data_IF_235494803124
#
_entry.id   IF_235494803124
#
_cell.length_a   1.000
_cell.length_b   1.000
_cell.length_c   1.000
_cell.angle_alpha   90.00
_cell.angle_beta   90.00
_cell.angle_gamma   90.00
#
_symmetry.space_group_name_H-M   'P 1'
#
loop_
_entity.id
_entity.type
_entity.pdbx_description
1 polymer ?
#
# COMPACT_ATOMS: atom_id res chain seq x y z
N UNK A 1 13.51 -1.88 11.88
CA UNK A 1 11.77 -2.24 11.68
C UNK A 1 11.68 -3.51 12.68
N UNK A 2 12.69 -4.80 12.58
CA UNK A 2 12.28 -6.43 12.36
C UNK A 2 11.93 -7.23 11.25
N UNK A 3 11.67 -6.41 10.13
CA UNK A 3 11.13 -6.85 8.81
C UNK A 3 12.57 -8.41 8.22
N UNK A 4 12.11 -9.19 8.21
CA UNK A 4 12.83 -10.42 8.05
C UNK A 4 13.79 -10.14 6.75
N UNK A 5 15.06 -11.03 6.64
CA UNK A 5 16.30 -11.03 5.91
C UNK A 5 15.58 -11.29 4.52
N UNK A 6 14.62 -12.34 3.93
CA UNK A 6 14.06 -13.06 2.77
C UNK A 6 13.27 -11.68 2.12
N UNK A 7 12.17 -11.20 3.13
CA UNK A 7 11.65 -9.92 2.87
C UNK A 7 12.19 -8.42 2.48
N UNK A 8 13.16 -8.09 3.29
CA UNK A 8 14.37 -6.90 2.91
C UNK A 8 14.75 -7.24 1.72
N UNK A 9 15.23 -8.44 0.90
CA UNK A 9 16.03 -8.82 -0.09
C UNK A 9 15.06 -8.17 -0.83
N UNK A 10 13.76 -9.15 -0.93
CA UNK A 10 13.08 -9.00 -1.96
C UNK A 10 12.45 -7.76 -2.62
N UNK A 11 12.49 -6.38 -1.29
CA UNK A 11 12.09 -5.11 -1.50
C UNK A 11 13.15 -4.07 -2.31
N UNK A 12 14.57 -4.63 -2.38
CA UNK A 12 15.73 -4.30 -2.76
C UNK A 12 15.41 -4.62 -4.13
N UNK A 13 15.46 -5.83 -4.79
CA UNK A 13 14.83 -6.18 -6.03
C UNK A 13 13.98 -6.00 -6.43
N UNK A 14 12.69 -5.46 -6.21
CA UNK A 14 11.34 -4.95 -6.48
C UNK A 14 11.79 -3.36 -6.36
N UNK A 15 12.84 -3.00 -5.67
CA UNK A 15 13.48 -1.43 -5.91
C UNK A 15 14.48 -1.46 -7.25
N UNK A 16 14.87 -2.53 -7.80
CA UNK A 16 15.89 -2.24 -9.31
C UNK A 16 14.55 -2.74 -9.99
N UNK A 17 13.80 -3.37 -9.85
CA UNK A 17 12.92 -3.50 -11.04
C UNK A 17 11.93 -2.43 -11.17
N UNK A 18 11.41 -1.50 -10.42
CA UNK A 18 11.16 -0.44 -11.21
C UNK A 18 11.99 0.73 -11.72
N UNK A 19 13.47 0.94 -11.48
CA UNK A 19 14.50 1.36 -11.96
C UNK A 19 14.13 1.07 -14.03
N UNK A 20 14.80 -0.60 -13.85
CA UNK A 20 14.73 -1.03 -14.96
C UNK A 20 13.29 -1.09 -15.98
N UNK A 21 12.14 -1.01 -15.35
CA UNK A 21 11.02 -0.77 -16.02
C UNK A 21 10.76 0.55 -16.98
N UNK A 22 11.19 1.25 -16.01
CA UNK A 22 11.03 3.12 -16.53
C UNK A 22 12.37 3.35 -17.26
N UNK A 23 13.36 2.91 -17.32
CA UNK A 23 14.30 3.07 -17.72
C UNK A 23 14.08 2.63 -19.29
N UNK A 24 13.16 1.31 -19.47
CA UNK A 24 12.88 0.86 -20.43
C UNK A 24 11.43 1.87 -21.01
N UNK A 25 10.38 1.95 -20.56
CA UNK A 25 9.70 2.82 -20.62
C UNK A 25 9.08 3.61 -21.32
N UNK A 26 10.35 5.07 -20.02
CA UNK A 26 9.69 5.85 -20.11
C UNK A 26 10.34 7.02 -21.32
N UNK A 27 10.93 6.28 -22.35
CA UNK A 27 11.01 7.34 -23.71
C UNK A 27 10.63 7.32 -23.90
N UNK A 28 9.75 6.56 -24.47
CA UNK A 28 8.00 6.30 -24.91
C UNK A 28 6.94 7.27 -24.37
N UNK A 29 6.78 7.21 -23.39
CA UNK A 29 5.63 7.79 -22.35
C UNK A 29 6.01 9.18 -22.54
N UNK A 30 7.14 9.48 -22.43
CA UNK A 30 7.28 11.73 -22.59
C UNK A 30 7.36 11.80 -23.77
N UNK A 31 7.07 10.79 -24.63
CA UNK A 31 7.05 12.03 -25.72
C UNK A 31 5.90 12.80 -26.12
N UNK A 32 5.52 13.49 -27.07
CA UNK A 32 4.79 14.30 -27.60
C UNK A 32 3.71 13.65 -27.80
N UNK A 33 2.02 14.05 -27.84
CA UNK A 33 1.32 13.35 -28.12
C UNK A 33 0.63 14.12 -28.52
N UNK A 34 0.36 13.60 -30.05
CA UNK A 34 -0.40 14.55 -31.17
C UNK A 34 -1.93 14.66 -30.60
N UNK A 35 -2.38 15.54 -30.71
CA UNK A 35 -3.74 15.72 -30.67
C UNK A 35 -4.60 16.44 -31.94
N UNK A 36 -6.04 15.61 -32.09
CA UNK A 36 -7.13 16.45 -33.09
C UNK A 36 -7.43 17.40 -33.14
N UNK A 37 -7.39 18.27 -33.94
CA UNK A 37 -7.86 19.82 -33.64
C UNK A 37 -8.45 20.22 -34.96
N UNK A 38 -9.14 21.41 -35.35
CA UNK A 38 -10.18 21.56 -36.43
C UNK A 38 -8.92 22.04 -37.11
N UNK A 39 -8.07 22.92 -37.09
CA UNK A 39 -7.28 23.98 -37.85
C UNK A 39 -5.43 23.17 -37.14
N UNK A 40 -4.65 23.57 -38.02
CA UNK A 40 -3.28 23.58 -38.09
C UNK A 40 -2.77 22.40 -36.93
N UNK A 41 -1.78 22.27 -36.09
CA UNK A 41 -1.10 20.46 -35.10
C UNK A 41 -1.06 21.34 -34.05
N UNK A 42 -1.75 20.32 -33.24
CA UNK A 42 -2.17 20.22 -31.78
C UNK A 42 -1.04 19.05 -31.04
N UNK A 43 -0.15 18.99 -30.16
CA UNK A 43 0.23 18.02 -28.89
C UNK A 43 0.13 18.73 -27.78
N UNK A 44 0.63 17.45 -26.71
CA UNK A 44 0.73 17.43 -25.77
C UNK A 44 1.98 17.44 -25.61
N UNK A 45 2.86 18.25 -24.39
CA UNK A 45 4.14 18.39 -23.73
C UNK A 45 4.27 17.85 -22.39
N UNK A 46 5.57 17.32 -21.60
CA UNK A 46 5.59 16.65 -20.48
C UNK A 46 6.16 17.33 -19.88
N UNK A 47 6.42 18.39 -19.33
CA UNK A 47 7.33 19.64 -18.80
C UNK A 47 7.54 18.92 -17.01
N UNK A 48 9.01 18.73 -16.28
CA UNK A 48 9.12 18.60 -14.85
C UNK A 48 8.75 20.28 -14.70
N UNK A 49 7.50 20.17 -13.57
CA UNK A 49 7.65 21.28 -12.58
C UNK A 49 8.82 21.66 -11.22
N UNK A 50 10.02 20.82 -11.35
CA UNK A 50 10.45 21.32 -9.76
C UNK A 50 10.55 20.05 -8.63
N UNK A 51 10.75 20.55 -7.48
CA UNK A 51 10.87 19.64 -6.91
C UNK A 51 9.96 19.37 -5.67
N UNK A 52 9.52 17.62 -5.99
CA UNK A 52 8.50 16.79 -5.14
C UNK A 52 9.44 16.76 -4.14
N UNK A 53 8.31 17.24 -2.60
CA UNK A 53 8.74 17.05 -1.55
C UNK A 53 7.91 14.89 -1.35
N UNK A 54 8.38 14.53 -0.70
CA UNK A 54 8.12 12.88 -0.28
C UNK A 54 7.92 12.37 1.20
N UNK A 55 7.20 12.29 1.67
CA UNK A 55 6.81 11.87 2.65
C UNK A 55 6.39 10.18 3.15
N UNK A 56 7.70 9.64 3.46
CA UNK A 56 7.39 8.30 3.37
C UNK A 56 7.69 7.06 5.09
N UNK A 57 6.74 6.16 4.52
CA UNK A 57 6.58 5.18 6.04
C UNK A 57 7.66 4.15 6.43
N UNK A 58 7.59 3.96 7.28
CA UNK A 58 8.35 2.76 7.51
C UNK A 58 8.55 1.06 6.75
N UNK A 59 7.57 0.89 6.25
CA UNK A 59 7.03 -0.39 6.64
C UNK A 59 7.86 -1.16 5.25
N UNK A 60 8.11 -0.64 4.62
CA UNK A 60 8.43 -0.72 2.65
C UNK A 60 9.62 0.11 2.66
N UNK A 61 10.86 0.95 3.62
CA UNK A 61 11.43 2.17 3.62
C UNK A 61 11.75 2.26 2.62
N UNK A 62 12.70 1.16 1.58
CA UNK A 62 13.07 1.99 0.43
C UNK A 62 12.24 1.38 -1.02
N UNK A 63 11.27 0.51 -0.78
CA UNK A 63 10.23 0.83 -1.86
C UNK A 63 9.13 1.98 -1.99
N UNK A 64 9.04 2.46 -0.73
CA UNK A 64 7.70 3.47 -0.57
C UNK A 64 8.47 4.75 -1.40
N UNK A 65 10.09 4.76 -0.97
CA UNK A 65 10.77 6.01 -1.52
C UNK A 65 11.02 5.45 -3.05
N UNK A 66 11.45 4.57 -3.87
CA UNK A 66 11.79 4.44 -5.13
C UNK A 66 10.73 4.59 -5.55
N UNK A 67 9.16 3.57 -5.72
CA UNK A 67 7.73 3.57 -6.15
C UNK A 67 7.98 5.19 -6.63
N UNK A 68 7.95 6.19 -5.52
CA UNK A 68 7.68 7.37 -6.03
C UNK A 68 9.16 8.43 -6.41
N UNK A 69 10.28 8.18 -6.39
CA UNK A 69 11.44 8.84 -6.64
C UNK A 69 11.54 8.63 -8.12
N UNK A 70 11.86 7.10 -8.74
CA UNK A 70 11.83 6.77 -9.67
C UNK A 70 11.20 7.25 -10.70
N UNK A 71 10.00 7.04 -10.88
CA UNK A 71 9.05 8.05 -12.16
C UNK A 71 9.05 9.64 -12.31
N UNK A 72 9.29 10.19 -10.44
CA UNK A 72 9.41 11.93 -10.46
C UNK A 72 10.80 12.18 -11.09
N UNK A 73 11.85 11.62 -10.70
CA UNK A 73 13.53 11.69 -10.96
C UNK A 73 13.51 11.94 -12.98
N UNK A 74 12.35 10.55 -13.36
CA UNK A 74 12.67 9.91 -15.16
C UNK A 74 11.56 11.19 -15.48
N UNK A 75 10.87 11.78 -14.57
CA UNK A 75 10.18 12.77 -15.73
C UNK A 75 10.75 14.33 -15.16
N UNK A 76 12.24 14.55 -14.85
CA UNK A 76 12.96 15.45 -14.71
C UNK A 76 12.59 16.38 -13.67
N UNK A 77 11.98 15.69 -12.64
CA UNK A 77 11.59 16.99 -11.33
C UNK A 77 12.92 16.13 -10.46
N UNK A 78 13.17 17.32 -9.38
CA UNK A 78 13.88 16.76 -8.33
C UNK A 78 13.04 16.40 -7.29
N UNK A 79 13.68 15.79 -6.66
CA UNK A 79 12.90 14.49 -5.26
C UNK A 79 13.58 14.97 -3.60
N UNK A 80 13.04 15.26 -3.10
CA UNK A 80 13.20 15.41 -1.77
C UNK A 80 12.31 14.89 -0.50
N UNK A 81 12.72 13.88 0.14
CA UNK A 81 12.12 12.50 0.85
C UNK A 81 12.41 12.74 2.71
N UNK A 82 11.21 13.04 3.69
CA UNK A 82 11.31 12.33 4.43
C UNK A 82 11.15 11.55 4.63
N UNK A 83 11.56 10.17 5.22
CA UNK A 83 11.68 9.25 5.55
C UNK A 83 10.95 9.32 7.05
N UNK A 84 10.57 7.78 7.56
CA UNK A 84 10.23 7.71 8.79
C UNK A 84 11.19 7.99 9.82
N UNK A 85 11.27 8.35 11.26
CA UNK A 85 12.72 8.35 11.91
C UNK A 85 12.98 7.11 12.33
N UNK A 86 12.05 6.21 12.42
CA UNK A 86 12.67 4.77 12.47
C UNK A 86 13.33 3.71 11.53
N UNK A 87 12.92 4.61 10.03
CA UNK A 87 14.30 4.02 8.89
C UNK A 87 14.98 5.17 8.47
N UNK A 88 15.28 5.87 9.11
CA UNK A 88 15.87 6.84 8.83
C UNK A 88 17.61 6.30 7.75
N UNK A 89 18.14 5.29 8.83
CA UNK A 89 19.22 4.60 8.43
C UNK A 89 18.88 4.32 6.22
N UNK A 90 17.69 4.02 5.89
CA UNK A 90 17.48 3.73 4.58
C UNK A 90 17.77 4.94 3.69
N UNK A 91 16.91 6.17 4.38
CA UNK A 91 17.40 6.92 3.91
C UNK A 91 18.67 7.68 3.33
N UNK A 92 19.59 7.44 4.14
CA UNK A 92 20.83 7.89 4.21
C UNK A 92 22.00 7.25 3.44
N UNK A 93 21.36 5.45 3.23
CA UNK A 93 21.98 4.95 2.33
C UNK A 93 21.37 5.17 1.04
N UNK A 94 20.35 5.49 0.69
CA UNK A 94 20.08 5.88 -0.53
C UNK A 94 20.58 7.33 -0.94
N UNK A 95 21.34 8.41 -0.46
CA UNK A 95 21.44 9.69 -0.61
C UNK A 95 23.18 9.51 -0.58
N UNK A 96 23.81 8.14 -0.38
CA UNK A 96 25.15 7.89 -0.86
C UNK A 96 24.86 7.10 -2.45
N UNK A 97 24.22 6.22 -2.14
CA UNK A 97 23.53 5.60 -3.85
C UNK A 97 23.67 6.61 -4.33
N UNK A 98 22.48 7.67 -4.71
CA UNK A 98 22.29 8.93 -5.43
C UNK A 98 23.99 9.42 -5.94
N UNK A 99 24.58 9.72 -4.66
CA UNK A 99 25.81 10.21 -4.88
C UNK A 99 26.81 9.82 -6.16
N UNK A 100 26.75 8.21 -5.78
CA UNK A 100 27.32 7.10 -6.59
C UNK A 100 26.77 7.29 -8.01
N UNK A 101 25.98 7.87 -8.07
CA UNK A 101 25.18 7.33 -9.49
C UNK A 101 25.01 9.06 -10.14
N UNK A 102 25.89 9.85 -9.10
CA UNK A 102 25.79 11.43 -9.68
C UNK A 102 24.69 11.90 -9.43
N UNK A 103 23.46 11.74 -8.98
CA UNK A 103 22.20 12.21 -8.80
C UNK A 103 21.92 13.19 -7.44
N UNK A 104 23.11 12.99 -6.56
CA UNK A 104 23.22 14.13 -5.14
C UNK A 104 22.30 15.37 -5.66
N UNK A 105 22.42 15.95 -6.87
CA UNK A 105 21.44 17.26 -7.62
C UNK A 105 20.45 17.38 -7.48
N UNK A 106 19.40 16.09 -7.57
CA UNK A 106 18.03 16.07 -7.66
C UNK A 106 17.79 14.77 -6.88
N UNK A 107 18.19 14.42 -6.32
CA UNK A 107 17.78 13.09 -4.81
C UNK A 107 18.62 13.60 -4.08
N UNK A 108 17.78 13.93 -2.86
CA UNK A 108 17.78 14.15 -1.14
C UNK A 108 16.52 13.73 -0.24
N UNK A 109 17.54 12.58 0.55
CA UNK A 109 17.07 12.46 2.12
C UNK A 109 17.16 13.09 3.33
N UNK A 110 16.32 13.55 3.73
CA UNK A 110 16.51 14.85 5.02
C UNK A 110 15.48 14.09 5.94
N UNK A 111 16.72 14.43 7.57
CA UNK A 111 15.43 14.28 8.65
C UNK A 111 15.32 15.06 8.64
N UNK A 112 13.89 15.47 8.70
CA UNK A 112 13.16 16.47 9.34
C UNK A 112 11.91 16.56 10.06
N UNK A 113 11.73 17.22 11.22
CA UNK A 113 10.52 17.42 12.10
C UNK A 113 9.37 17.81 11.23
N UNK A 114 7.94 17.79 12.02
CA UNK A 114 7.01 17.91 11.34
C UNK A 114 6.92 19.33 11.11
N UNK A 115 7.47 20.21 11.73
CA UNK A 115 7.60 22.02 11.47
C UNK A 115 7.82 22.32 10.05
N UNK A 116 9.39 21.45 10.15
CA UNK A 116 10.44 21.69 8.93
C UNK A 116 9.49 21.55 7.75
N UNK A 117 8.92 19.84 8.27
CA UNK A 117 7.96 18.99 6.60
C UNK A 117 7.08 20.39 6.14
N UNK A 118 6.18 20.92 7.20
CA UNK A 118 5.46 22.23 7.13
C UNK A 118 6.26 23.29 6.45
N UNK A 119 6.90 23.95 7.02
CA UNK A 119 7.99 24.81 6.41
C UNK A 119 8.28 24.91 4.95
N UNK A 120 8.86 23.44 4.66
CA UNK A 120 9.28 23.29 3.57
C UNK A 120 8.46 23.05 2.43
N UNK A 121 7.38 22.23 2.72
CA UNK A 121 5.46 22.75 1.96
C UNK A 121 5.35 23.88 1.11
N UNK A 122 5.41 24.62 2.56
CA UNK A 122 5.29 26.05 2.08
C UNK A 122 6.02 26.78 0.82
N UNK A 123 7.56 26.46 0.83
CA UNK A 123 8.49 26.61 0.12
C UNK A 123 8.27 26.92 -1.26
N UNK A 124 8.49 28.32 -1.84
CA UNK A 124 8.15 28.25 -2.95
C UNK A 124 8.82 27.19 -4.36
N UNK A 125 9.98 26.82 -4.05
CA UNK A 125 10.52 25.58 -4.75
C UNK A 125 9.79 24.53 -4.91
N UNK A 126 9.54 23.94 -3.81
CA UNK A 126 8.53 22.76 -3.87
C UNK A 126 7.12 23.02 -4.87
N UNK A 127 6.96 22.18 -5.47
CA UNK A 127 5.62 22.08 -6.57
C UNK A 127 4.86 21.30 -6.60
N UNK A 128 5.32 19.56 -5.65
CA UNK A 128 3.72 19.18 -5.25
C UNK A 128 4.44 18.31 -3.96
N UNK A 129 3.55 17.28 -3.23
CA UNK A 129 3.53 16.43 -1.89
C UNK A 129 3.41 15.11 -2.27
N UNK A 130 4.11 13.96 -2.12
CA UNK A 130 3.88 12.51 -2.81
C UNK A 130 3.50 11.94 -0.92
N UNK A 131 2.68 11.47 -0.41
CA UNK A 131 2.67 11.12 0.58
C UNK A 131 2.08 9.51 1.02
N UNK A 132 3.06 9.11 1.34
CA UNK A 132 2.61 7.24 1.75
C UNK A 132 2.36 7.07 3.15
N UNK A 133 1.47 7.05 4.03
CA UNK A 133 0.96 7.06 5.60
C UNK A 133 -0.32 6.63 5.97
N UNK A 134 -0.49 7.38 7.20
CA UNK A 134 -1.65 7.12 7.88
C UNK A 134 -2.21 8.25 7.35
N UNK A 135 -3.92 7.92 7.37
CA UNK A 135 -5.10 8.73 6.64
C UNK A 135 -4.97 10.09 7.85
N UNK A 136 -5.02 10.10 8.92
CA UNK A 136 -4.55 11.40 9.59
C UNK A 136 -2.65 12.51 9.05
N UNK A 137 -2.15 11.77 8.42
CA UNK A 137 -0.79 12.56 8.11
C UNK A 137 -1.24 12.92 6.94
N UNK A 138 -1.81 12.24 6.27
CA UNK A 138 -2.05 12.41 4.61
C UNK A 138 -2.26 13.84 4.45
N UNK A 139 -4.43 13.44 5.42
CA UNK A 139 -4.80 14.94 5.77
C UNK A 139 -3.95 16.09 6.04
N UNK A 140 -3.55 16.40 6.86
CA UNK A 140 -2.56 17.27 7.33
C UNK A 140 -1.11 17.65 6.39
N UNK A 141 -0.98 17.00 5.63
CA UNK A 141 -0.15 16.95 4.68
C UNK A 141 -0.91 17.65 3.48
N UNK A 142 -2.13 17.23 3.08
CA UNK A 142 -3.04 18.06 2.27
C UNK A 142 -3.30 18.83 2.32
N UNK A 143 -3.61 19.15 3.80
CA UNK A 143 -4.21 20.63 3.79
C UNK A 143 -3.24 21.69 3.88
N UNK A 144 -1.92 21.24 4.05
CA UNK A 144 -0.98 22.10 4.29
C UNK A 144 -0.46 22.46 2.49
N UNK A 145 -0.42 21.51 1.58
CA UNK A 145 -0.27 21.54 0.00
C UNK A 145 -1.32 22.51 -0.37
N UNK A 146 -2.52 22.00 0.04
CA UNK A 146 -3.61 22.70 -0.79
C UNK A 146 -3.85 24.50 -0.96
N UNK A 147 -3.88 24.73 0.89
CA UNK A 147 -3.43 26.06 1.16
C UNK A 147 -1.84 26.90 0.66
N UNK A 148 -1.37 26.32 -0.12
CA UNK A 148 -0.02 26.72 -0.68
C UNK A 148 0.17 26.33 -2.35
N UNK A 149 -1.51 26.39 -2.67
CA UNK A 149 -1.95 25.99 -3.87
C UNK A 149 -1.36 24.39 -4.76
N UNK A 150 -0.39 23.97 -3.52
CA UNK A 150 0.30 22.60 -4.21
C UNK A 150 -0.60 21.25 -4.78
N UNK A 151 0.06 20.84 -5.84
CA UNK A 151 -0.32 19.02 -6.12
C UNK A 151 -0.34 18.47 -4.97
N UNK A 152 -0.85 17.41 -4.51
CA UNK A 152 -0.76 16.37 -3.65
C UNK A 152 -1.07 14.60 -4.01
N UNK A 153 -0.45 13.65 -3.39
CA UNK A 153 -1.08 12.37 -3.58
C UNK A 153 -0.51 11.76 -2.49
N UNK A 154 -1.52 11.32 -2.70
CA UNK A 154 -2.11 10.33 -1.38
C UNK A 154 -2.24 9.10 -1.33
N UNK A 155 -0.87 8.42 -0.97
CA UNK A 155 -1.40 7.02 -0.67
C UNK A 155 -1.16 6.13 1.20
N UNK A 156 -2.18 6.06 1.44
CA UNK A 156 -2.84 5.37 2.90
C UNK A 156 -3.50 5.05 3.20
N UNK A 157 -3.84 4.66 4.77
CA UNK A 157 -3.98 3.10 5.07
C UNK A 157 -5.17 2.65 4.34
N UNK A 158 -5.81 1.16 4.36
CA UNK A 158 -5.62 0.22 3.69
C UNK A 158 -6.62 -0.51 4.31
N UNK A 159 -8.45 -1.34 4.54
CA UNK A 159 -8.48 -2.47 5.06
C UNK A 159 -9.52 -3.04 3.91
N UNK A 160 -8.32 -4.04 3.44
CA UNK A 160 -8.22 -4.56 1.87
C UNK A 160 -9.00 -5.83 2.22
N UNK A 161 -10.64 -5.97 1.48
CA UNK A 161 -11.32 -7.10 1.22
C UNK A 161 -10.63 -8.07 0.42
N UNK A 162 -10.14 -9.47 0.73
CA UNK A 162 -10.18 -10.70 0.30
C UNK A 162 -11.50 -11.62 0.46
N UNK A 163 -11.78 -11.81 -0.90
CA UNK A 163 -13.32 -12.38 -1.11
C UNK A 163 -13.30 -13.63 -1.50
N UNK A 164 -14.11 -14.59 -1.01
CA UNK A 164 -13.77 -15.70 -1.79
C UNK A 164 -15.48 -16.45 -1.45
N UNK A 165 -15.64 -16.92 -3.13
CA UNK A 165 -16.95 -17.12 -3.68
C UNK A 165 -16.88 -18.90 -3.47
N UNK A 166 -17.88 -19.22 -3.46
CA UNK A 166 -18.47 -20.45 -2.95
C UNK A 166 -17.46 -21.22 -4.59
N UNK A 167 -17.43 -21.10 -5.28
CA UNK A 167 -16.56 -21.97 -6.47
C UNK A 167 -15.08 -21.85 -6.49
N UNK A 168 -14.36 -21.04 -5.83
CA UNK A 168 -12.95 -20.66 -5.60
C UNK A 168 -12.22 -21.99 -5.31
N UNK A 169 -10.64 -21.90 -5.97
CA UNK A 169 -9.84 -22.88 -5.92
C UNK A 169 -9.85 -22.90 -4.28
N UNK A 170 -9.81 -23.62 -3.34
CA UNK A 170 -10.20 -23.19 -1.88
C UNK A 170 -8.42 -23.04 -0.99
N UNK A 171 -7.75 -24.34 -2.03
CA UNK A 171 -6.24 -24.06 -1.60
C UNK A 171 -5.39 -23.11 -2.09
N UNK A 172 -5.67 -22.77 -3.21
CA UNK A 172 -4.88 -21.59 -3.56
C UNK A 172 -5.33 -20.38 -2.61
N UNK A 173 -6.47 -20.14 -2.81
CA UNK A 173 -7.31 -19.46 -1.49
C UNK A 173 -6.89 -18.91 -0.26
N UNK A 174 -6.65 -20.62 0.33
CA UNK A 174 -5.89 -19.94 1.46
C UNK A 174 -4.97 -20.09 1.61
N UNK A 175 -4.37 -20.36 0.97
CA UNK A 175 -2.58 -20.24 0.79
C UNK A 175 -1.82 -18.53 0.27
N UNK A 176 -2.75 -18.71 -0.21
CA UNK A 176 -2.74 -16.45 -0.80
C UNK A 176 -2.77 -15.74 0.08
N UNK A 177 -4.57 -15.95 0.86
CA UNK A 177 -4.89 -15.58 1.83
C UNK A 177 -3.72 -15.25 3.34
N UNK A 178 -3.09 -16.24 3.30
CA UNK A 178 -1.89 -16.25 4.62
C UNK A 178 -0.37 -15.48 4.32
N UNK A 179 -0.72 -15.19 3.36
CA UNK A 179 0.44 -14.41 2.57
C UNK A 179 0.22 -13.36 2.48
N UNK A 180 -0.89 -12.73 1.96
CA UNK A 180 -1.28 -11.57 2.13
C UNK A 180 -2.13 -11.12 3.43
N UNK A 181 -2.09 -11.44 4.08
CA UNK A 181 -2.46 -11.44 5.59
C UNK A 181 -1.21 -10.96 6.29
N UNK A 182 0.04 -12.11 6.40
CA UNK A 182 0.72 -12.26 7.47
C UNK A 182 2.35 -11.54 7.23
N UNK A 183 2.28 -11.75 5.86
CA UNK A 183 4.00 -11.08 5.10
C UNK A 183 3.74 -9.93 5.80
N UNK A 184 5.72 -9.33 6.03
CA UNK A 184 5.87 -8.22 6.82
C UNK A 184 5.21 -7.64 8.27
N UNK A 185 4.92 -8.59 8.39
CA UNK A 185 4.10 -9.41 10.14
C UNK A 185 2.72 -8.08 9.90
N UNK A 186 1.93 -8.59 8.45
CA UNK A 186 0.45 -8.24 8.51
C UNK A 186 1.04 -6.13 8.46
N UNK A 187 2.06 -5.51 8.03
CA UNK A 187 2.52 -4.44 8.45
C UNK A 187 2.34 -3.74 7.01
N UNK A 188 1.25 -4.21 6.04
CA UNK A 188 1.28 -3.42 4.61
C UNK A 188 -0.44 -2.93 4.31
N UNK A 189 -0.28 -2.14 3.95
CA UNK A 189 -1.29 -1.16 3.45
C UNK A 189 -2.59 -2.01 2.80
N UNK A 190 -1.95 -2.59 1.52
CA UNK A 190 -2.54 -3.65 0.80
C UNK A 190 -2.75 -5.19 1.71
N UNK A 191 -2.97 -5.32 2.67
CA UNK A 191 -2.96 -6.96 3.20
C UNK A 191 -4.21 -7.06 3.36
N UNK A 192 -4.97 -8.19 3.30
CA UNK A 192 -6.11 -8.80 3.30
C UNK A 192 -6.57 -8.70 4.62
N UNK A 193 -7.20 -7.99 5.01
CA UNK A 193 -7.63 -7.47 6.81
C UNK A 193 -8.80 -7.75 6.85
N UNK A 194 -9.86 -7.91 5.91
CA UNK A 194 -10.83 -8.52 5.65
C UNK A 194 -11.03 -9.50 5.13
N UNK A 195 -11.50 -10.99 5.40
CA UNK A 195 -11.33 -12.07 4.55
C UNK A 195 -12.88 -12.20 4.72
N UNK A 196 -13.49 -12.04 3.61
CA UNK A 196 -14.86 -12.34 2.99
C UNK A 196 -15.40 -13.49 2.63
N UNK A 197 -16.13 -14.33 3.36
CA UNK A 197 -16.29 -15.91 2.85
C UNK A 197 -17.64 -16.07 2.37
N UNK A 198 -17.73 -16.77 1.26
CA UNK A 198 -19.52 -16.72 1.16
C UNK A 198 -19.52 -18.20 1.75
N UNK A 199 -20.93 -18.16 2.31
CA UNK A 199 -21.56 -18.90 3.20
C UNK A 199 -20.87 -20.48 3.15
N UNK A 200 -21.45 -20.77 1.87
CA UNK A 200 -21.33 -22.42 1.81
C UNK A 200 -19.73 -22.57 1.72
N UNK A 201 -18.85 -21.87 1.83
CA UNK A 201 -17.67 -22.66 2.21
C UNK A 201 -16.52 -22.02 2.88
N UNK A 202 -17.42 -21.12 4.36
CA UNK A 202 -16.45 -20.58 5.13
C UNK A 202 -16.27 -21.40 6.40
N UNK A 203 -16.78 -22.27 6.48
CA UNK A 203 -16.44 -23.29 7.36
C UNK A 203 -15.25 -24.37 7.04
N UNK A 204 -15.16 -24.72 5.18
CA UNK A 204 -13.80 -25.31 5.36
C UNK A 204 -13.06 -24.50 4.69
N UNK A 205 -13.06 -23.38 4.65
CA UNK A 205 -12.04 -22.08 4.24
C UNK A 205 -11.17 -22.01 5.81
N UNK A 206 -12.45 -21.88 6.94
CA UNK A 206 -11.48 -21.36 8.06
C UNK A 206 -10.96 -22.61 8.64
N UNK A 207 -11.23 -23.44 8.87
CA UNK A 207 -10.39 -24.94 9.24
C UNK A 207 -9.27 -24.98 8.51
N UNK A 208 -9.54 -24.94 7.07
CA UNK A 208 -7.88 -24.76 6.73
C UNK A 208 -6.71 -23.47 6.60
N UNK A 209 -7.18 -22.80 6.43
CA UNK A 209 -6.76 -21.29 7.05
C UNK A 209 -6.28 -21.14 8.68
N UNK A 210 -7.00 -21.53 9.21
CA UNK A 210 -6.64 -21.94 10.75
C UNK A 210 -4.91 -22.92 11.05
N UNK A 211 -5.30 -24.17 9.91
CA UNK A 211 -4.36 -25.30 10.24
C UNK A 211 -3.05 -24.17 9.72
N UNK A 212 -3.04 -23.71 8.54
CA UNK A 212 -1.85 -22.98 8.03
C UNK A 212 -1.80 -21.94 9.01
N UNK A 213 -2.38 -21.26 10.10
CA UNK A 213 -2.21 -19.27 10.89
C UNK A 213 -0.95 -20.66 11.27
N UNK A 214 -1.68 -21.46 12.53
CA UNK A 214 -0.83 -22.41 13.52
C UNK A 214 0.64 -22.59 13.20
N UNK A 215 0.88 -22.83 12.08
CA UNK A 215 2.03 -23.38 11.67
C UNK A 215 2.83 -22.42 11.10
N UNK A 216 2.69 -20.91 11.25
CA UNK A 216 3.34 -19.66 11.36
C UNK A 216 4.16 -19.52 12.15
N UNK A 217 5.81 -19.74 12.21
CA UNK A 217 6.82 -19.51 13.22
C UNK A 217 7.04 -18.30 13.10
N UNK A 218 7.44 -17.81 14.40
CA UNK A 218 7.87 -16.34 14.88
C UNK A 218 9.49 -16.92 15.07
N UNK A 219 10.18 -16.45 14.03
CA UNK A 219 11.53 -16.59 14.35
C UNK A 219 12.22 -15.19 14.29
N UNK A 220 14.09 -15.50 14.69
CA UNK A 220 14.44 -14.18 14.16
C UNK A 220 14.69 -14.06 12.58
N UNK A 221 14.28 -12.55 12.95
CA UNK A 221 13.84 -12.20 11.64
C UNK A 221 15.36 -12.11 10.83
N UNK A 222 16.53 -12.65 11.03
CA UNK A 222 18.11 -12.81 10.30
C UNK A 222 18.06 -13.99 10.15
N UNK A 223 16.85 -14.70 10.13
CA UNK A 223 17.32 -16.63 9.42
C UNK A 223 16.76 -16.15 8.34
N UNK A 224 17.22 -17.22 7.25
CA UNK A 224 17.20 -17.54 6.08
C UNK A 224 15.70 -17.67 5.72
N UNK A 225 14.88 -18.93 6.37
CA UNK A 225 13.36 -18.51 6.09
C UNK A 225 12.70 -18.11 7.47
N UNK A 226 12.92 -17.33 7.77
CA UNK A 226 12.06 -16.30 8.57
C UNK A 226 10.95 -15.60 7.68
N UNK A 227 9.51 -15.79 8.09
CA UNK A 227 8.53 -15.42 7.24
C UNK A 227 7.98 -14.22 8.45
N UNK A 228 7.77 -14.56 9.48
CA UNK A 228 6.86 -13.57 10.11
C UNK A 228 8.05 -12.97 11.59
N UNK A 229 8.71 -11.73 11.42
CA UNK A 229 9.10 -10.88 12.15
C UNK A 229 8.44 -10.26 13.44
N UNK A 230 8.94 -9.85 14.25
CA UNK A 230 8.21 -8.49 15.17
C UNK A 230 7.83 -7.67 14.39
N UNK A 231 6.40 -7.25 15.11
CA UNK A 231 6.38 -5.52 14.37
C UNK A 231 7.45 -4.80 14.93
N UNK A 232 7.22 -3.14 13.92
CA UNK A 232 8.32 -2.38 14.02
C UNK A 232 8.00 -1.78 15.34
N UNK A 233 7.45 -1.52 15.94
CA UNK A 233 7.67 -0.75 17.20
C UNK A 233 6.44 -0.96 18.79
N UNK A 234 6.56 -1.02 19.89
CA UNK A 234 5.76 -1.38 20.81
C UNK A 234 4.75 -0.46 21.19
N UNK A 235 4.70 0.62 20.24
CA UNK A 235 3.22 1.63 20.76
C UNK A 235 2.16 1.16 19.38
N UNK A 236 3.09 0.58 18.39
CA UNK A 236 2.34 0.05 17.14
C UNK A 236 1.77 -1.02 17.31
N UNK A 237 2.85 -2.07 18.13
CA UNK A 237 1.81 -3.31 19.03
C UNK A 237 0.98 -3.37 19.67
N UNK A 238 1.57 -2.75 20.65
CA UNK A 238 0.21 -2.21 21.90
C UNK A 238 -1.24 -1.41 21.36
N UNK A 239 -1.00 -0.58 20.65
CA UNK A 239 -2.27 0.04 19.85
C UNK A 239 -3.30 -1.12 18.78
N UNK A 240 -2.75 -1.97 18.41
CA UNK A 240 -3.06 -3.27 17.40
C UNK A 240 -3.72 -4.27 18.79
N UNK A 241 -3.12 -4.73 19.52
CA UNK A 241 -3.55 -4.97 20.76
C UNK A 241 -4.65 -4.64 21.46
N UNK A 242 -4.90 -3.06 21.75
CA UNK A 242 -6.24 -2.56 21.84
C UNK A 242 -6.90 -2.75 20.84
N UNK A 243 -7.18 -2.67 19.91
CA UNK A 243 -7.87 -2.80 18.71
C UNK A 243 -8.58 -4.38 19.06
N UNK A 244 -8.32 -5.51 19.46
CA UNK A 244 -8.60 -6.67 19.34
C UNK A 244 -9.37 -6.43 20.42
N UNK A 245 -8.55 -6.11 21.43
CA UNK A 245 -9.29 -6.33 22.80
C UNK A 245 -10.67 -5.76 22.62
N UNK A 246 -10.80 -4.55 21.80
CA UNK A 246 -12.09 -3.90 21.58
C UNK A 246 -13.06 -4.25 20.74
N UNK A 247 -12.30 -5.21 20.30
CA UNK A 247 -13.02 -6.08 19.04
C UNK A 247 -13.99 -7.44 19.56
N UNK A 248 -12.75 -8.35 20.54
CA UNK A 248 -13.58 -9.04 21.76
C UNK A 248 -14.48 -8.55 22.26
N UNK A 249 -14.73 -7.61 23.09
CA UNK A 249 -15.59 -7.05 23.77
C UNK A 249 -16.71 -6.94 22.81
N UNK A 250 -16.92 -6.31 21.95
CA UNK A 250 -17.73 -5.96 20.91
C UNK A 250 -18.33 -7.07 20.21
N UNK A 251 -17.91 -8.61 20.86
CA UNK A 251 -18.17 -9.90 20.37
C UNK A 251 -17.77 -10.50 19.23
N UNK A 252 -16.59 -10.47 18.43
CA UNK A 252 -15.55 -10.93 17.87
C UNK A 252 -15.31 -12.38 18.76
N UNK A 253 -14.71 -13.37 17.99
CA UNK A 253 -14.69 -14.55 18.77
C UNK A 253 -13.16 -14.81 18.25
N UNK A 254 -11.93 -14.88 19.48
CA UNK A 254 -10.45 -15.20 19.60
C UNK A 254 -10.20 -16.74 19.11
N UNK A 255 -9.84 -17.09 17.37
CA UNK A 255 -9.90 -18.40 17.18
C UNK A 255 -8.71 -18.76 17.16
N UNK A 256 -7.43 -17.61 17.02
CA UNK A 256 -5.76 -17.76 17.48
C UNK A 256 -5.06 -16.91 17.81
N UNK A 257 -4.13 -16.75 18.46
CA UNK A 257 -3.52 -15.66 19.22
C UNK A 257 -3.91 -14.86 20.37
N UNK A 258 -4.09 -13.39 20.04
CA UNK A 258 -4.68 -12.37 20.18
C UNK A 258 -3.75 -11.58 21.34
N UNK A 259 -2.59 -11.79 21.46
CA UNK A 259 -1.73 -11.48 22.93
C UNK A 259 -0.48 -10.85 22.60
N UNK A 260 0.23 -10.35 22.97
CA UNK A 260 1.74 -9.89 22.57
C UNK A 260 2.50 -10.64 23.52
N UNK A 261 3.67 -11.24 22.61
CA UNK A 261 4.64 -12.03 23.21
C UNK A 261 5.61 -11.66 24.00
N UNK A 262 6.30 -11.98 25.09
CA UNK A 262 6.92 -11.58 26.52
C UNK A 262 8.71 -12.33 25.35
N UNK A 263 9.27 -11.40 25.36
CA UNK A 263 10.42 -11.36 24.60
C UNK A 263 10.79 -10.49 23.91
N UNK A 264 12.26 -9.70 23.73
CA UNK A 264 12.63 -8.49 23.33
C UNK A 264 12.51 -8.35 22.17
N UNK A 265 12.11 -6.77 21.48
CA UNK A 265 11.13 -6.82 20.44
C UNK A 265 9.61 -6.60 20.59
N UNK A 266 8.84 -5.90 19.53
CA UNK A 266 7.45 -5.89 19.40
C UNK A 266 7.00 -7.07 18.96
N UNK A 267 6.96 -7.99 19.54
CA UNK A 267 6.30 -9.49 19.48
C UNK A 267 4.91 -9.39 19.57
N UNK A 268 4.07 -9.88 18.09
CA UNK A 268 2.71 -10.23 18.56
C UNK A 268 2.64 -11.54 18.24
N UNK A 269 1.56 -11.98 18.58
CA UNK A 269 1.08 -13.74 18.03
C UNK A 269 0.10 -13.58 16.73
N UNK A 270 0.41 -14.06 15.33
CA UNK A 270 -0.66 -14.34 14.67
C UNK A 270 -1.85 -15.07 15.26
N UNK A 271 -2.87 -13.65 14.99
CA UNK A 271 -3.97 -13.73 15.26
C UNK A 271 -5.40 -13.84 14.44
N UNK A 272 -6.08 -14.95 14.98
CA UNK A 272 -7.44 -14.99 13.97
C UNK A 272 -8.94 -14.57 14.57
N UNK A 273 -9.61 -13.49 13.90
CA UNK A 273 -10.71 -12.96 14.27
C UNK A 273 -11.73 -14.30 13.90
N UNK A 274 -12.67 -14.21 14.04
CA UNK A 274 -13.91 -14.82 13.96
C UNK A 274 -15.39 -14.30 14.27
N UNK A 275 -16.36 -14.65 13.64
CA UNK A 275 -17.71 -13.63 13.91
C UNK A 275 -17.54 -12.51 13.64
N UNK A 276 -16.63 -11.67 13.08
CA UNK A 276 -16.39 -10.40 12.99
C UNK A 276 -18.08 -9.29 11.90
N UNK A 277 -18.52 -8.59 12.56
CA UNK A 277 -19.58 -7.74 11.50
C UNK A 277 -19.12 -6.45 11.54
N UNK A 278 -19.88 -5.55 10.82
CA UNK A 278 -19.85 -4.13 10.34
C UNK A 278 -19.45 -3.40 11.58
N UNK A 279 -20.05 -3.62 12.70
CA UNK A 279 -20.30 -2.70 13.77
C UNK A 279 -18.93 -2.84 14.78
N UNK A 280 -18.46 -3.49 14.47
CA UNK A 280 -16.91 -3.86 15.48
C UNK A 280 -15.74 -3.16 14.95
N UNK A 281 -14.60 -2.92 15.68
CA UNK A 281 -13.31 -2.83 15.47
C UNK A 281 -12.58 -2.45 14.18
N UNK A 282 -12.41 -4.21 14.65
CA UNK A 282 -12.04 -5.07 13.46
C UNK A 282 -12.61 -4.78 12.25
N UNK A 283 -13.53 -4.65 12.00
CA UNK A 283 -14.12 -4.35 10.50
C UNK A 283 -13.66 -2.46 10.05
N UNK A 284 -14.07 -1.56 11.23
CA UNK A 284 -13.96 -0.62 10.72
C UNK A 284 -12.73 0.37 10.59
N UNK A 285 -11.62 -0.46 11.52
CA UNK A 285 -10.06 0.51 11.47
C UNK A 285 -9.16 -0.47 10.80
N UNK A 286 -8.37 0.22 10.46
CA UNK A 286 -7.24 -0.52 10.26
C UNK A 286 -6.54 -1.59 10.98
N UNK A 287 -5.93 -2.71 10.60
CA UNK A 287 -5.52 -3.60 11.58
C UNK A 287 -4.13 -3.51 11.18
N UNK A 288 -3.13 -3.43 11.43
CA UNK A 288 -1.93 -2.85 10.54
C UNK A 288 -0.68 -3.51 11.87
N UNK A 289 -0.93 -5.26 11.58
CA UNK A 289 -0.20 -6.07 12.20
C UNK A 289 -0.36 -7.58 11.82
N UNK A 290 0.03 -8.64 12.52
CA UNK A 290 -0.67 -9.83 12.07
C UNK A 290 -2.22 -10.74 12.91
N UNK A 291 -3.01 -9.41 12.39
CA UNK A 291 -4.18 -9.98 12.70
C UNK A 291 -5.35 -10.24 11.62
N UNK A 292 -5.90 -10.79 11.24
CA UNK A 292 -6.81 -11.79 10.34
C UNK A 292 -8.31 -11.96 10.89
N UNK A 293 -9.20 -11.01 10.31
CA UNK A 293 -10.46 -11.07 10.36
C UNK A 293 -11.33 -12.06 9.42
N UNK A 294 -11.92 -13.29 9.88
CA UNK A 294 -12.61 -14.09 9.53
C UNK A 294 -14.56 -13.62 8.90
N UNK A 295 -15.00 -13.17 7.69
CA UNK A 295 -15.91 -12.71 7.96
C UNK A 295 -17.59 -13.40 7.10
N UNK A 296 -18.39 -13.98 7.25
CA UNK A 296 -18.99 -14.47 6.73
C UNK A 296 -20.09 -13.93 5.66
N UNK A 297 -20.52 -14.15 4.49
CA UNK A 297 -21.41 -13.23 3.67
C UNK A 297 -21.80 -14.21 2.60
N UNK A 298 -23.69 -13.80 3.22
CA UNK A 298 -24.55 -14.98 2.72
C UNK A 298 -24.14 -15.66 1.00
N UNK A 299 -23.80 -14.53 -0.08
CA UNK A 299 -23.98 -14.64 -1.00
C UNK A 299 -22.68 -13.68 -1.60
N UNK A 300 -22.49 -13.43 -3.10
CA UNK A 300 -21.49 -12.96 -3.40
C UNK A 300 -22.13 -11.41 -3.38
N UNK A 301 -23.26 -11.21 -3.63
CA UNK A 301 -23.59 -9.52 -3.86
C UNK A 301 -23.54 -8.87 -2.57
N UNK A 302 -23.67 -10.00 -1.12
CA UNK A 302 -23.47 -9.36 0.11
C UNK A 302 -21.82 -9.51 0.79
N UNK A 303 -21.05 -10.31 -0.22
CA UNK A 303 -19.66 -9.98 -0.06
C UNK A 303 -19.25 -8.93 -0.69
N UNK A 304 -19.95 -8.49 -1.74
CA UNK A 304 -19.26 -6.91 -2.48
C UNK A 304 -19.83 -5.71 -1.64
N UNK A 305 -21.43 -6.30 -0.80
CA UNK A 305 -21.60 -4.97 0.33
C UNK A 305 -20.92 -4.47 0.75
N UNK A 306 -20.28 -5.95 1.53
CA UNK A 306 -19.03 -5.99 2.98
C UNK A 306 -18.04 -5.23 2.85
N UNK A 307 -17.51 -5.57 1.55
CA UNK A 307 -16.17 -4.75 0.80
C UNK A 307 -16.18 -3.45 0.83
N UNK A 308 -17.32 -3.46 -0.15
CA UNK A 308 -17.90 -1.80 0.01
C UNK A 308 -18.06 -0.70 1.63
N UNK A 309 -18.36 -1.54 2.50
CA UNK A 309 -19.10 -1.11 3.71
C UNK A 309 -17.38 -0.33 4.56
N UNK A 310 -16.55 0.26 3.74
CA UNK A 310 -15.24 0.69 4.71
C UNK A 310 -15.42 2.22 4.50
N UNK A 311 -14.59 3.00 5.19
CA UNK A 311 -14.12 4.01 4.76
C UNK A 311 -12.83 4.05 3.94
N UNK A 312 -11.94 3.18 3.44
CA UNK A 312 -10.98 2.64 2.85
C UNK A 312 -11.35 2.08 1.43
N UNK A 313 -10.74 1.95 0.36
CA UNK A 313 -10.36 1.81 -0.88
C UNK A 313 -9.27 1.53 -1.85
N UNK A 314 -8.41 1.02 -0.86
CA UNK A 314 -6.82 1.00 -1.57
C UNK A 314 -6.82 -0.34 -2.71
N UNK A 315 -6.93 -1.43 -2.52
CA UNK A 315 -7.34 -2.62 -3.24
C UNK A 315 -8.03 -3.61 -2.79
N UNK A 316 -8.06 -4.83 -3.52
CA UNK A 316 -8.85 -5.86 -3.28
C UNK A 316 -8.41 -7.43 -4.00
N UNK A 317 -8.76 -8.22 -3.44
CA UNK A 317 -8.86 -9.59 -3.98
C UNK A 317 -9.99 -10.21 -4.21
N UNK A 318 -10.33 -11.01 -5.10
CA UNK A 318 -11.60 -11.17 -5.30
C UNK A 318 -11.64 -12.99 -6.16
N UNK A 319 -11.81 -13.96 -5.47
CA UNK A 319 -11.75 -15.93 -6.04
C UNK A 319 -12.58 -16.29 -6.03
N UNK A 320 -12.68 -17.28 -7.26
CA UNK A 320 -13.84 -17.43 -7.89
C UNK A 320 -13.51 -17.94 -9.14
N UNK A 321 -13.73 -19.68 -9.96
CA UNK A 321 -13.67 -19.72 -11.35
C UNK A 321 -14.04 -19.09 -11.90
N UNK A 322 -15.54 -18.74 -12.07
CA UNK A 322 -16.06 -17.81 -12.90
C UNK A 322 -15.41 -16.77 -13.26
N UNK A 323 -15.07 -16.53 -14.81
CA UNK A 323 -14.42 -15.49 -14.97
C UNK A 323 -15.23 -14.10 -15.34
N UNK A 324 -16.38 -14.62 -15.76
CA UNK A 324 -17.66 -13.34 -16.35
C UNK A 324 -18.14 -12.97 -15.36
N UNK A 325 -18.45 -13.92 -14.28
CA UNK A 325 -19.21 -13.28 -12.73
C UNK A 325 -17.99 -12.16 -12.12
N UNK A 326 -16.60 -13.16 -12.26
CA UNK A 326 -15.23 -12.31 -11.73
C UNK A 326 -15.54 -10.61 -12.02
N UNK A 327 -15.26 -10.55 -13.44
CA UNK A 327 -15.42 -9.65 -13.74
C UNK A 327 -16.21 -8.38 -14.09
N UNK A 328 -17.54 -8.95 -13.33
CA UNK A 328 -19.07 -8.19 -13.13
C UNK A 328 -18.70 -8.13 -11.91
N UNK A 329 -18.71 -8.78 -10.88
CA UNK A 329 -18.25 -8.12 -9.64
C UNK A 329 -17.31 -7.46 -9.35
N UNK A 330 -15.77 -7.41 -9.84
CA UNK A 330 -14.73 -6.55 -9.91
C UNK A 330 -15.07 -4.87 -10.11
N UNK A 331 -16.21 -4.24 -11.04
CA UNK A 331 -16.66 -3.54 -11.61
C UNK A 331 -17.75 -3.05 -10.26
N UNK A 332 -17.53 -3.68 -9.54
CA UNK A 332 -18.90 -3.57 -8.53
C UNK A 332 -18.03 -2.92 -6.73
N UNK A 333 -16.81 -3.53 -6.98
CA UNK A 333 -15.77 -3.23 -5.47
C UNK A 333 -15.26 -1.69 -5.62
N UNK A 334 -15.80 -1.12 -4.66
CA UNK A 334 -14.65 0.15 -4.88
C UNK A 334 -13.61 0.83 -3.74
N UNK A 335 -12.28 0.02 -4.73
CA UNK A 335 -11.75 0.24 -4.36
C UNK A 335 -10.43 0.96 -5.45
N UNK A 336 -9.02 1.38 -5.28
CA UNK A 336 -8.58 1.36 -6.52
C UNK A 336 -7.74 0.13 -7.28
N UNK A 337 -7.96 -0.87 -6.85
CA UNK A 337 -7.66 -2.29 -7.52
C UNK A 337 -8.09 -2.98 -6.97
N UNK A 338 -8.90 -4.11 -8.43
CA UNK A 338 -9.43 -5.61 -8.09
C UNK A 338 -8.68 -6.62 -8.52
N UNK A 339 -7.69 -7.85 -7.69
CA UNK A 339 -7.11 -8.35 -8.30
C UNK A 339 -8.08 -9.95 -7.94
N UNK A 340 -7.72 -10.54 -9.53
CA UNK A 340 -8.76 -11.74 -9.76
C UNK A 340 -8.13 -12.91 -9.30
N UNK A 341 -8.26 -13.90 -8.85
CA UNK A 341 -7.51 -14.99 -8.05
C UNK A 341 -6.11 -14.89 -7.66
N UNK A 342 -5.31 -13.13 -7.62
CA UNK A 342 -4.57 -13.21 -7.11
C UNK A 342 -4.47 -12.26 -5.43
N UNK A 343 -2.90 -12.37 -4.90
CA UNK A 343 -3.35 -11.20 -3.98
C UNK A 343 -2.87 -9.65 -4.41
N UNK A 344 -3.57 -8.52 -3.45
CA UNK A 344 -3.41 -7.42 -3.93
C UNK A 344 -1.57 -7.07 -3.86
N UNK A 345 -1.40 -6.56 -5.10
CA UNK A 345 0.14 -6.55 -5.10
C UNK A 345 0.50 -5.26 -5.95
N UNK A 346 1.71 -4.17 -5.61
CA UNK A 346 2.17 -3.46 -6.53
C UNK A 346 3.57 -3.99 -7.54
N UNK A 347 2.84 -3.31 -9.15
CA UNK A 347 3.91 -3.89 -9.77
C UNK A 347 3.97 -2.82 -10.62
N UNK A 348 5.26 -2.45 -11.14
CA UNK A 348 5.47 -0.93 -12.27
C UNK A 348 4.80 -1.35 -13.30
N UNK A 349 4.42 -2.36 -14.24
CA UNK A 349 3.56 -2.22 -14.73
C UNK A 349 1.60 -1.83 -14.88
N UNK A 350 1.56 -2.17 -13.63
CA UNK A 350 0.23 -1.27 -12.96
C UNK A 350 -0.17 -0.30 -12.19
N UNK A 351 -1.00 0.61 -12.50
CA UNK A 351 -1.16 1.58 -11.57
C UNK A 351 -1.32 1.56 -10.13
N UNK A 352 -1.21 2.23 -9.25
CA UNK A 352 -1.34 1.75 -7.78
C UNK A 352 -2.17 3.40 -7.39
N UNK A 353 -3.11 3.00 -5.92
CA UNK A 353 -3.41 4.63 -6.04
C UNK A 353 -5.15 3.80 -5.17
N UNK A 354 -5.73 4.80 -4.21
CA UNK A 354 -6.48 4.35 -3.58
C UNK A 354 -7.73 5.21 -3.87
N UNK A 355 -9.04 5.02 -3.53
CA UNK A 355 -10.33 5.71 -3.48
C UNK A 355 -10.56 6.12 -2.19
N UNK A 356 -11.58 6.51 -1.40
CA UNK A 356 -12.21 6.81 0.06
C UNK A 356 -11.04 7.80 0.38
N UNK A 357 -11.21 7.28 1.82
CA UNK A 357 -9.72 7.62 2.64
C UNK A 357 -8.30 6.73 2.49
N UNK A 358 -8.19 6.00 1.36
CA UNK A 358 -7.06 5.32 0.91
C UNK A 358 -6.54 6.55 0.51
N UNK A 359 -6.64 7.58 -0.27
CA UNK A 359 -6.20 8.46 -0.67
C UNK A 359 -6.64 9.16 -2.26
N UNK A 360 -5.77 9.65 -3.17
CA UNK A 360 -5.93 10.19 -4.36
C UNK A 360 -4.91 10.21 -5.56
N UNK A 361 -4.55 10.28 -6.12
CA UNK A 361 -3.78 10.78 -7.18
C UNK A 361 -3.62 8.80 -7.93
N UNK A 362 -2.20 8.81 -8.61
CA UNK A 362 -2.08 7.70 -9.18
C UNK A 362 -0.32 7.43 -8.64
N UNK A 363 0.48 6.27 -8.57
CA UNK A 363 1.47 5.33 -8.36
C UNK A 363 1.65 4.56 -9.77
N UNK A 364 2.96 4.70 -10.21
CA UNK A 364 3.35 3.92 -11.44
C UNK A 364 3.02 3.76 -12.66
N UNK A 365 3.12 3.09 -13.39
CA UNK A 365 3.43 3.44 -14.82
C UNK A 365 3.52 5.08 -15.96
N UNK A 366 2.52 5.22 -16.81
CA UNK A 366 2.72 6.47 -17.40
C UNK A 366 1.70 7.63 -16.10
N UNK A 367 0.62 6.59 -15.55
CA UNK A 367 -0.14 7.54 -14.81
C UNK A 367 0.78 8.35 -13.49
N UNK A 368 1.52 7.34 -12.87
CA UNK A 368 2.59 7.66 -11.82
C UNK A 368 3.68 8.79 -12.29
N UNK A 369 4.00 8.45 -13.65
CA UNK A 369 5.51 9.52 -14.47
C UNK A 369 4.34 10.67 -14.63
N UNK A 370 3.39 11.23 -14.91
CA UNK A 370 2.95 12.24 -15.38
C UNK A 370 2.73 13.10 -14.01
N UNK A 371 1.89 12.38 -12.75
CA UNK A 371 1.34 12.71 -11.96
C UNK A 371 1.76 14.35 -11.24
N UNK A 372 2.85 14.26 -11.24
CA UNK A 372 3.81 15.67 -10.75
C UNK A 372 4.77 16.38 -12.51
N UNK A 373 3.97 16.19 -13.40
CA UNK A 373 4.36 16.96 -14.40
C UNK A 373 3.50 18.02 -14.88
N UNK A 374 3.88 18.84 -15.89
CA UNK A 374 2.97 19.93 -16.26
C UNK A 374 2.56 19.32 -17.67
N UNK A 375 1.26 19.18 -17.87
CA UNK A 375 0.91 18.35 -19.12
C UNK A 375 0.48 20.07 -20.00
N UNK A 376 1.13 19.99 -20.93
CA UNK A 376 1.55 21.56 -21.45
C UNK A 376 0.87 21.03 -23.05
N UNK A 377 -0.51 22.19 -23.20
CA UNK A 377 -0.72 22.21 -24.97
C UNK A 377 -0.29 23.07 -25.58
N UNK A 378 0.54 22.92 -26.56
CA UNK A 378 1.18 23.46 -27.51
C UNK A 378 0.11 23.23 -29.26
N UNK A 379 0.00 24.34 -29.57
CA UNK A 379 -1.24 24.83 -30.72
C UNK A 379 -0.53 25.62 -31.22
N UNK A 380 -0.39 25.01 -32.82
CA UNK A 380 0.23 25.95 -33.87
C UNK A 380 -1.15 26.12 -35.03
N UNK A 381 -0.87 27.16 -35.82
CA UNK A 381 -1.62 27.65 -36.87
C UNK A 381 -1.59 27.13 -37.90
#
# INVERSE_FOLDING_TARGET
>A
MGKTLPSARAEIEKCAAVIDWYGKHAPALLRDKPMAVPTGEAHLSYDPTGIVLAVMPWNFPYWQIMRAAVPILVGGNAFLVKPAECTLGCGLILNEIARDCDLDDVFMSANLSREQTAQIIADPRITGVTVTGSVRAGRIIAGIAGHNGKKSLLELGGSDPFIVLADADLDKAVDSAITARFANCGQVCIAAKRIILEAPIAEAFTERFMARARALALEDPMEEHAFIGPMARSDLRDGLHEQVRRSLAEGAKLALGGEPISRPGAWYAPTVLTGVTPQMTAFREELFGPVACLITARDADHAVALANDSAYGLGASLWTQDATRAQSLARRIESGGVFINRITASDPALPIGGVKASGYGRELTELGLHEFMNIKTVWAA
#
